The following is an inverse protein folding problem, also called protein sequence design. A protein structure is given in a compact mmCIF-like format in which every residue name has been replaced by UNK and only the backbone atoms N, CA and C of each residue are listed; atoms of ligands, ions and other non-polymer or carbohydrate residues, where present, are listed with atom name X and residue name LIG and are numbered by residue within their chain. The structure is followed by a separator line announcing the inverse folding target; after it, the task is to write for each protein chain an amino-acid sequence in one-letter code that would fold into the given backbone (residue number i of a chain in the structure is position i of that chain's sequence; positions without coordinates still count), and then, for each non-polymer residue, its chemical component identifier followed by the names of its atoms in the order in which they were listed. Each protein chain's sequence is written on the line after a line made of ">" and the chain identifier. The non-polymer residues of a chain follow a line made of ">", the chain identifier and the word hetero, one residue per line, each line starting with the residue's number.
data_IF_555177323955
#
_entry.id   IF_555177323955
#
_cell.length_a   1.000
_cell.length_b   1.000
_cell.length_c   1.000
_cell.angle_alpha   90.00
_cell.angle_beta   90.00
_cell.angle_gamma   90.00
#
_symmetry.space_group_name_H-M   'P 1'
#
loop_
_entity.id
_entity.type
_entity.pdbx_description
1 polymer ?
#
# COMPACT_ATOMS: atom_id res chain seq x y z
N UNK A 1 -1.37 -21.52 8.45
CA UNK A 1 -1.61 -19.96 7.39
C UNK A 1 -0.58 -20.49 6.49
N UNK A 2 -1.50 -20.16 5.09
CA UNK A 2 -0.59 -19.64 4.26
C UNK A 2 0.21 -18.37 4.16
N UNK A 3 1.84 -18.57 3.56
CA UNK A 3 2.59 -17.80 4.01
C UNK A 3 2.69 -17.29 2.27
N UNK A 4 1.76 -16.29 1.77
CA UNK A 4 2.10 -16.02 0.81
C UNK A 4 2.13 -14.28 0.78
N UNK A 5 2.65 -13.86 0.56
CA UNK A 5 3.08 -12.38 -0.19
C UNK A 5 3.13 -12.35 -1.70
N UNK A 6 1.50 -11.56 -1.89
CA UNK A 6 1.40 -11.17 -3.28
C UNK A 6 0.89 -10.04 -3.74
N UNK A 7 1.77 -9.29 -4.75
CA UNK A 7 1.52 -7.48 -5.28
C UNK A 7 0.66 -7.40 -6.50
N UNK A 8 0.10 -6.59 -6.68
CA UNK A 8 -0.61 -5.97 -7.63
C UNK A 8 -0.28 -4.83 -7.88
N UNK A 9 -0.93 -4.56 -8.90
CA UNK A 9 -0.74 -2.71 -9.27
C UNK A 9 0.99 -2.41 -9.65
N UNK A 10 0.99 -1.14 -9.70
CA UNK A 10 2.56 -0.54 -9.98
C UNK A 10 2.54 0.99 -10.03
N UNK A 11 3.55 1.19 -8.93
CA UNK A 11 3.54 2.58 -8.62
C UNK A 11 4.30 3.27 -10.37
N UNK A 12 4.04 2.87 -11.47
CA UNK A 12 4.55 3.33 -12.76
C UNK A 12 3.28 3.81 -13.07
N UNK A 13 2.40 3.43 -13.17
CA UNK A 13 1.16 3.73 -13.27
C UNK A 13 0.85 4.63 -12.68
N UNK A 14 0.28 6.12 -13.73
CA UNK A 14 -0.08 7.42 -13.39
C UNK A 14 -1.67 7.31 -12.69
N UNK A 15 -2.23 6.79 -11.93
CA UNK A 15 -3.64 6.38 -11.65
C UNK A 15 -3.95 7.63 -10.99
N UNK A 16 -3.31 8.00 -10.31
CA UNK A 16 -3.81 9.71 -9.32
C UNK A 16 -4.20 10.84 -10.46
N UNK A 17 -3.08 10.51 -11.73
CA UNK A 17 -3.47 11.79 -12.79
C UNK A 17 -5.15 12.15 -13.39
N UNK A 18 -6.07 10.85 -12.99
CA UNK A 18 -7.70 11.09 -13.72
C UNK A 18 -8.08 12.17 -13.05
N UNK A 19 -8.01 13.26 -13.56
CA UNK A 19 -9.07 14.77 -13.25
C UNK A 19 -10.39 14.57 -14.01
N UNK A 20 -11.46 14.55 -13.71
CA UNK A 20 -12.67 14.27 -14.11
C UNK A 20 -13.35 15.86 -14.35
N UNK A 21 -12.64 16.85 -14.32
CA UNK A 21 -13.30 18.21 -13.94
C UNK A 21 -13.71 18.40 -12.58
N UNK A 22 -13.64 17.56 -11.26
CA UNK A 22 -13.25 18.05 -9.91
C UNK A 22 -12.22 17.79 -8.73
N UNK A 23 -11.52 17.81 -9.93
CA UNK A 23 -10.01 17.83 -9.25
C UNK A 23 -9.33 16.31 -9.11
N UNK A 24 -7.97 16.09 -8.67
CA UNK A 24 -7.51 14.75 -8.28
C UNK A 24 -7.53 14.13 -7.24
N UNK A 25 -7.95 12.48 -7.60
CA UNK A 25 -8.02 11.94 -6.41
C UNK A 25 -6.86 12.19 -5.12
N UNK A 26 -7.86 12.19 -4.04
CA UNK A 26 -6.31 12.14 -3.04
C UNK A 26 -5.30 11.02 -2.35
N UNK A 27 -6.47 9.67 -2.67
CA UNK A 27 -5.75 8.49 -1.92
C UNK A 27 -6.44 7.69 -3.44
N UNK A 28 -5.34 6.44 -3.27
CA UNK A 28 -6.32 5.08 -3.66
C UNK A 28 -6.70 4.03 -2.66
N UNK A 29 -7.38 3.35 -2.54
CA UNK A 29 -7.34 2.48 -1.78
C UNK A 29 -8.01 1.31 -2.35
N UNK A 30 -7.54 -0.20 -1.50
CA UNK A 30 -8.29 -1.84 -2.04
C UNK A 30 -9.72 -1.68 -1.81
N UNK A 31 -10.20 -1.54 -2.96
CA UNK A 31 -11.64 -2.49 -2.11
C UNK A 31 -11.86 -3.26 -1.36
N UNK A 32 -12.58 -4.32 -0.59
CA UNK A 32 -13.26 -4.91 0.18
C UNK A 32 -12.79 -6.80 -0.45
N UNK A 33 -12.85 -6.82 -1.87
CA UNK A 33 -12.93 -8.06 -2.48
C UNK A 33 -11.53 -8.56 -2.74
N UNK A 34 -10.79 -6.90 -2.55
CA UNK A 34 -8.82 -7.26 -2.86
C UNK A 34 -8.44 -7.05 -1.72
N UNK A 35 -9.10 -7.83 -0.15
CA UNK A 35 -8.60 -7.45 0.35
C UNK A 35 -8.52 -9.61 1.04
N UNK A 36 -6.86 -9.94 0.81
CA UNK A 36 -6.66 -11.59 1.57
C UNK A 36 -5.37 -10.93 2.26
N UNK A 37 -5.41 -12.37 2.92
CA UNK A 37 -4.06 -12.36 3.69
C UNK A 37 -2.81 -12.05 2.92
N UNK A 38 -1.95 -11.21 2.79
CA UNK A 38 -0.35 -10.79 2.50
C UNK A 38 -0.89 -10.00 1.02
N UNK A 39 -1.98 -9.82 0.31
CA UNK A 39 -2.61 -8.68 -0.68
C UNK A 39 -1.61 -7.65 -0.35
N UNK A 40 -0.99 -7.32 -0.93
CA UNK A 40 -0.20 -5.96 -1.36
C UNK A 40 -0.39 -5.10 -2.55
N UNK A 41 -0.93 -4.10 -2.41
CA UNK A 41 -1.06 -2.94 -3.38
C UNK A 41 -0.26 -1.87 -3.73
N UNK A 42 0.95 -1.82 -5.03
CA UNK A 42 1.82 -0.99 -4.62
C UNK A 42 0.87 0.13 -5.88
N UNK A 43 0.89 1.48 -5.58
CA UNK A 43 0.87 2.82 -6.14
C UNK A 43 1.25 3.83 -6.11
N UNK A 44 1.59 4.74 -6.82
CA UNK A 44 2.13 6.06 -6.99
C UNK A 44 1.69 6.76 -6.00
N UNK A 45 2.53 7.36 -4.82
CA UNK A 45 2.11 7.75 -4.02
C UNK A 45 2.13 9.46 -4.46
N UNK A 46 1.33 10.33 -3.00
CA UNK A 46 0.96 11.36 -3.11
C UNK A 46 2.10 12.58 -3.41
N UNK A 47 3.25 12.07 -3.12
CA UNK A 47 4.61 13.22 -4.02
C UNK A 47 5.44 12.24 -4.92
N UNK A 48 5.86 12.95 -6.17
CA UNK A 48 6.53 12.83 -7.01
C UNK A 48 7.54 11.78 -6.65
N UNK A 49 7.46 10.19 -7.05
CA UNK A 49 8.86 9.42 -6.71
C UNK A 49 8.28 8.34 -5.60
N UNK A 50 7.34 9.30 -4.57
CA UNK A 50 6.82 8.14 -3.41
C UNK A 50 6.19 7.10 -4.12
N UNK A 51 6.09 6.01 -3.32
CA UNK A 51 4.84 5.05 -3.38
C UNK A 51 4.05 4.66 -2.38
N UNK A 52 2.73 4.45 -2.46
CA UNK A 52 1.78 4.02 -1.47
C UNK A 52 1.42 2.83 -1.88
N UNK A 53 1.63 1.99 -0.36
CA UNK A 53 1.63 0.53 -0.29
C UNK A 53 0.15 0.43 0.68
N UNK A 54 -0.52 -0.03 0.11
CA UNK A 54 -1.78 -1.10 1.10
C UNK A 54 -1.64 -2.56 1.26
N UNK A 55 -1.67 -2.97 2.48
CA UNK A 55 -1.44 -4.23 2.44
C UNK A 55 -2.32 -4.61 3.74
N UNK A 56 -2.84 -5.61 3.77
CA UNK A 56 -4.01 -6.40 4.73
C UNK A 56 -3.41 -7.86 5.16
N UNK A 57 -2.99 -7.64 6.18
CA UNK A 57 -2.38 -8.80 7.15
C UNK A 57 -3.34 -8.67 8.34
N UNK A 58 -3.23 -9.83 8.82
CA UNK A 58 -3.64 -10.03 10.51
C UNK A 58 -2.98 -9.44 11.44
N UNK A 59 -3.77 -8.85 12.34
CA UNK A 59 -3.53 -7.62 13.49
C UNK A 59 -2.37 -8.25 14.44
N UNK A 60 -2.01 -9.37 14.46
CA UNK A 60 -1.07 -9.91 14.84
C UNK A 60 0.57 -9.34 14.04
N UNK A 61 0.83 -9.77 12.72
CA UNK A 61 1.83 -9.34 12.37
C UNK A 61 2.12 -7.76 12.48
N UNK A 62 1.29 -7.10 12.40
CA UNK A 62 0.89 -5.45 12.20
C UNK A 62 1.78 -5.09 13.88
N UNK A 63 1.11 -5.66 15.06
CA UNK A 63 1.70 -5.99 16.20
C UNK A 63 2.97 -6.23 16.16
N UNK A 64 3.44 -7.25 15.76
CA UNK A 64 5.01 -7.91 15.29
C UNK A 64 5.86 -6.61 14.39
N UNK A 65 5.55 -6.03 13.42
CA UNK A 65 6.54 -5.07 12.53
C UNK A 65 5.90 -3.89 13.81
N UNK A 66 5.14 -3.50 14.50
CA UNK A 66 5.41 -2.51 15.42
C UNK A 66 6.29 -2.36 16.06
N UNK A 67 6.87 -3.73 16.50
CA UNK A 67 8.03 -3.62 17.52
C UNK A 67 9.22 -4.20 16.50
N UNK A 68 9.19 -4.47 15.33
CA UNK A 68 10.43 -4.53 14.65
C UNK A 68 11.47 -3.66 14.14
N UNK A 69 12.23 -3.41 14.77
CA UNK A 69 13.40 -2.11 14.88
C UNK A 69 13.42 -1.57 13.48
N UNK A 70 14.18 -2.76 13.07
CA UNK A 70 15.04 -2.97 11.35
C UNK A 70 13.42 -2.23 10.73
N UNK A 71 12.41 -2.81 10.85
CA UNK A 71 11.71 -2.42 9.89
C UNK A 71 10.82 -1.31 9.58
N UNK A 72 10.74 -0.87 11.76
CA UNK A 72 10.48 0.97 11.36
C UNK A 72 11.63 1.81 11.15
N UNK A 73 13.01 1.37 11.19
CA UNK A 73 13.38 1.98 10.72
C UNK A 73 13.99 2.89 9.36
N UNK A 74 12.94 1.50 8.38
CA UNK A 74 13.10 1.82 7.19
C UNK A 74 12.14 2.62 6.41
N UNK A 75 10.98 3.70 7.37
CA UNK A 75 10.13 4.25 7.13
C UNK A 75 10.26 5.70 8.24
N UNK A 76 11.27 5.86 8.83
CA UNK A 76 12.12 7.06 9.65
C UNK A 76 12.60 8.24 8.71
N UNK A 77 12.85 8.20 7.11
CA UNK A 77 12.99 9.00 6.37
C UNK A 77 12.33 9.86 5.28
#
# INVERSE_FOLDING_TARGET
>A
MKKDLQTRSSHRFNMSGNDFGWGRPIAMKAGIRGKSNGMTTVNEGPVEGSIDIDISLPMEVFEAMEHDVEFMEAFLF
#
